data_IF_604944430483
#
_entry.id   IF_604944430483
#
_cell.length_a   1.000
_cell.length_b   1.000
_cell.length_c   1.000
_cell.angle_alpha   90.00
_cell.angle_beta   90.00
_cell.angle_gamma   90.00
#
_symmetry.space_group_name_H-M   'P 1'
#
loop_
_entity.id
_entity.type
_entity.pdbx_description
1 polymer ?
#
# COMPACT_ATOMS: atom_id res chain seq x y z
N UNK A 1 -6.56 -17.07 -14.17
CA UNK A 1 -5.97 -16.00 -14.20
C UNK A 1 -5.32 -15.36 -12.49
N UNK A 2 -4.08 -15.52 -12.83
CA UNK A 2 -3.71 -15.24 -11.13
C UNK A 2 -4.28 -13.80 -11.06
N UNK A 3 -5.34 -14.08 -9.40
CA UNK A 3 -5.84 -13.36 -9.50
C UNK A 3 -5.14 -11.89 -8.45
N UNK A 4 -4.05 -12.02 -8.21
CA UNK A 4 -2.73 -11.10 -8.23
C UNK A 4 -2.53 -9.84 -9.10
N UNK A 5 -2.92 -10.67 -10.29
CA UNK A 5 -2.65 -9.59 -11.30
C UNK A 5 -4.03 -8.43 -11.38
N UNK A 6 -4.55 -9.01 -10.86
CA UNK A 6 -5.51 -7.45 -10.72
C UNK A 6 -5.04 -6.34 -10.18
N UNK A 7 -3.98 -6.74 -8.87
CA UNK A 7 -3.21 -5.44 -7.98
C UNK A 7 -2.61 -4.79 -8.96
N UNK A 8 -2.49 -5.59 -9.88
CA UNK A 8 -1.35 -4.25 -10.94
C UNK A 8 -1.77 -2.77 -11.06
N UNK A 9 -3.30 -3.22 -10.69
CA UNK A 9 -4.27 -1.75 -10.76
C UNK A 9 -3.52 -0.65 -9.56
N UNK A 10 -3.49 -0.97 -8.15
CA UNK A 10 -3.05 -0.70 -6.93
C UNK A 10 -1.55 0.17 -7.14
N UNK A 11 -0.39 -0.77 -7.71
CA UNK A 11 0.71 -0.30 -8.21
C UNK A 11 1.12 1.02 -8.46
N UNK A 12 2.13 1.87 -7.36
CA UNK A 12 2.26 2.97 -7.73
C UNK A 12 1.96 3.65 -6.21
N UNK A 13 2.19 5.20 -6.52
CA UNK A 13 2.08 6.37 -5.26
C UNK A 13 0.70 7.08 -5.43
N UNK A 14 -0.36 6.76 -4.59
CA UNK A 14 -1.20 7.73 -4.78
C UNK A 14 -1.38 8.73 -3.68
N UNK A 15 -2.17 9.61 -3.48
CA UNK A 15 -2.36 10.92 -3.04
C UNK A 15 -4.34 10.93 -2.07
N UNK A 16 -4.27 10.43 -1.13
CA UNK A 16 -5.70 10.22 -0.29
C UNK A 16 -5.94 11.99 0.04
N UNK A 17 -7.37 11.73 -0.49
CA UNK A 17 -7.89 12.96 0.35
C UNK A 17 -9.28 12.53 1.19
N UNK A 18 -10.01 13.46 1.90
CA UNK A 18 -11.56 13.01 2.04
C UNK A 18 -10.69 13.10 3.95
N UNK A 19 -11.92 12.02 3.93
CA UNK A 19 -11.96 11.90 5.89
C UNK A 19 -10.76 11.22 6.44
N UNK A 20 -9.29 10.90 5.15
CA UNK A 20 -8.15 10.65 5.94
C UNK A 20 -7.17 11.50 4.60
N UNK A 21 -6.14 11.64 4.73
CA UNK A 21 -5.43 12.47 4.05
C UNK A 21 -3.82 12.70 3.88
N UNK A 22 -3.23 12.02 2.92
CA UNK A 22 -1.51 12.03 2.88
C UNK A 22 -1.11 11.21 1.79
N UNK A 23 -1.08 10.41 2.07
CA UNK A 23 -0.31 9.65 0.91
C UNK A 23 0.07 7.81 0.87
N UNK A 24 -0.49 6.88 0.39
CA UNK A 24 -0.24 5.78 0.27
C UNK A 24 0.69 5.14 -1.18
N UNK A 25 1.64 4.32 -0.86
CA UNK A 25 2.23 3.63 -1.89
C UNK A 25 2.60 2.15 -2.05
N UNK A 26 2.15 1.82 -3.33
CA UNK A 26 1.78 0.30 -3.36
C UNK A 26 3.41 -0.01 -4.07
N UNK A 27 3.59 -1.23 -3.85
CA UNK A 27 5.18 -1.78 -4.57
C UNK A 27 5.20 -3.48 -4.75
N UNK A 28 5.05 -3.88 -5.64
CA UNK A 28 5.46 -5.34 -5.54
C UNK A 28 6.99 -5.52 -5.12
N UNK A 29 6.84 -6.54 -4.29
CA UNK A 29 7.55 -7.70 -4.22
C UNK A 29 8.24 -8.78 -5.24
N UNK A 30 9.49 -8.90 -5.62
CA UNK A 30 10.10 -9.81 -6.32
C UNK A 30 9.55 -11.23 -5.96
N UNK A 31 9.28 -11.65 -6.95
CA UNK A 31 8.23 -13.03 -7.59
C UNK A 31 6.65 -12.39 -8.07
N UNK A 32 6.49 -11.22 -7.68
CA UNK A 32 5.07 -11.06 -7.78
C UNK A 32 3.88 -11.48 -7.23
N UNK A 33 4.39 -12.26 -5.61
CA UNK A 33 3.15 -12.55 -5.12
C UNK A 33 2.17 -11.87 -4.14
N UNK A 34 3.40 -11.18 -3.56
CA UNK A 34 2.79 -9.99 -2.38
C UNK A 34 3.02 -8.34 -2.83
N UNK A 35 1.90 -7.82 -2.66
CA UNK A 35 2.06 -6.24 -3.19
C UNK A 35 2.10 -6.10 -1.54
N UNK A 36 3.32 -4.98 -1.04
CA UNK A 36 3.44 -4.12 -0.19
C UNK A 36 2.56 -2.69 -0.32
N UNK A 37 2.06 -2.41 0.40
CA UNK A 37 1.80 -1.09 0.43
C UNK A 37 2.07 -0.35 1.78
N UNK A 38 2.75 0.96 1.74
CA UNK A 38 3.31 2.47 2.60
C UNK A 38 2.33 3.17 3.04
N UNK A 39 2.00 3.32 4.38
CA UNK A 39 0.85 4.45 4.86
C UNK A 39 1.56 5.73 5.24
N UNK A 40 1.30 6.74 4.85
CA UNK A 40 1.62 7.92 5.91
C UNK A 40 0.42 8.92 5.48
N UNK A 41 -0.44 8.57 6.30
CA UNK A 41 -2.33 9.30 6.49
C UNK A 41 -2.14 10.24 7.62
N UNK A 42 -3.49 11.32 8.01
CA UNK A 42 -3.76 11.83 8.59
C UNK A 42 -5.40 11.72 8.77
N UNK A 43 -6.14 11.19 10.01
CA UNK A 43 -7.22 10.57 10.02
C UNK A 43 -7.52 11.32 11.60
N UNK A 44 -8.42 11.83 11.57
CA UNK A 44 -8.80 12.31 13.25
C UNK A 44 -7.91 12.91 13.71
N UNK A 45 -7.20 13.90 12.76
CA UNK A 45 -6.00 14.81 13.42
C UNK A 45 -4.51 13.90 14.57
N UNK A 46 -4.87 12.44 13.64
CA UNK A 46 -3.73 11.55 14.04
C UNK A 46 -2.84 11.14 13.13
N UNK A 47 -1.58 10.74 12.98
CA UNK A 47 -1.00 10.37 11.96
C UNK A 47 -1.14 8.92 12.24
N UNK A 48 -1.88 8.05 10.97
CA UNK A 48 -1.69 7.01 10.93
C UNK A 48 -0.20 6.63 9.55
N UNK A 49 0.77 5.61 10.38
CA UNK A 49 1.81 5.30 10.01
C UNK A 49 2.10 3.83 9.88
N UNK A 50 2.14 3.02 8.40
CA UNK A 50 2.60 1.80 8.96
C UNK A 50 3.29 0.99 7.18
N UNK A 51 2.85 -0.32 7.67
CA UNK A 51 3.27 -1.43 6.19
C UNK A 51 2.04 -1.85 6.61
N UNK A 52 1.75 -2.45 5.23
CA UNK A 52 0.77 -3.51 4.88
C UNK A 52 1.21 -4.40 3.94
N UNK A 53 1.77 -6.13 3.99
CA UNK A 53 1.41 -7.07 3.43
C UNK A 53 0.57 -7.57 2.72
N UNK A 54 0.59 -7.38 1.36
CA UNK A 54 -1.34 -8.21 0.35
C UNK A 54 -1.07 -9.50 -0.01
N UNK A 55 -1.56 -10.34 -0.03
CA UNK A 55 -1.53 -11.91 -1.08
C UNK A 55 -1.92 -12.78 -0.26
N UNK A 56 -1.75 -13.98 -0.61
CA UNK A 56 -2.45 -15.05 -0.41
C UNK A 56 -1.33 -15.97 0.85
N UNK A 57 -2.53 -16.12 1.54
CA UNK A 57 -1.82 -16.98 2.94
C UNK A 57 -0.48 -18.28 2.39
N UNK A 58 0.36 -18.75 2.47
CA UNK A 58 1.36 -19.83 2.31
C UNK A 58 1.83 -20.72 3.46
N UNK A 59 1.21 -21.11 4.12
CA UNK A 59 1.79 -21.63 5.91
C UNK A 59 2.99 -22.67 5.05
N UNK A 60 3.60 -22.83 6.14
CA UNK A 60 4.44 -24.31 5.96
C UNK A 60 3.99 -25.50 6.07
N UNK A 61 3.63 -26.65 5.69
CA UNK A 61 3.03 -27.64 5.64
C UNK A 61 1.39 -27.21 5.06
N UNK A 62 0.72 -26.15 4.68
CA UNK A 62 -0.26 -26.26 4.36
C UNK A 62 -0.47 -25.26 2.98
N UNK A 63 -1.81 -25.95 1.77
CA UNK A 63 -1.71 -25.47 0.51
C UNK A 63 -2.35 -23.56 0.73
N UNK A 64 -1.94 -22.94 -0.20
CA UNK A 64 -2.19 -21.94 -0.52
C UNK A 64 -3.53 -21.84 -0.40
N UNK A 65 -3.93 -20.56 0.26
CA UNK A 65 -4.90 -19.99 0.54
C UNK A 65 -5.83 -19.54 -0.13
N UNK A 66 -7.36 -19.70 -0.39
CA UNK A 66 -7.65 -18.74 -1.56
C UNK A 66 -8.26 -17.24 -1.63
N UNK A 67 -8.30 -16.90 -0.63
CA UNK A 67 -8.48 -15.25 -0.50
C UNK A 67 -7.37 -14.56 -0.29
N UNK A 68 -7.52 -13.28 -0.79
CA UNK A 68 -5.89 -12.92 -0.87
C UNK A 68 -6.61 -11.71 0.60
N UNK A 69 -5.25 -11.72 1.49
CA UNK A 69 -5.56 -11.31 2.86
C UNK A 69 -4.09 -10.14 2.95
N UNK A 70 -4.46 -9.33 3.70
CA UNK A 70 -3.59 -8.82 4.08
C UNK A 70 -2.95 -8.60 5.89
N UNK A 71 -1.85 -8.01 6.80
CA UNK A 71 -1.62 -7.35 7.86
C UNK A 71 -1.05 -5.93 7.42
N UNK A 72 -1.40 -5.21 8.22
CA UNK A 72 -1.24 -4.06 8.70
C UNK A 72 -0.21 -3.83 10.04
N UNK A 73 0.94 -3.39 9.99
CA UNK A 73 1.95 -3.04 11.03
C UNK A 73 2.05 -1.45 11.15
N UNK A 74 1.74 -0.89 11.86
CA UNK A 74 1.60 0.64 12.52
C UNK A 74 2.87 1.24 13.42
N UNK A 75 3.23 1.84 13.18
CA UNK A 75 3.73 2.88 13.95
C UNK A 75 3.68 2.57 15.98
N UNK A 76 2.66 2.13 15.46
CA UNK A 76 2.10 2.19 17.45
C UNK A 76 2.01 0.96 17.96
N UNK A 77 2.16 -0.21 17.40
CA UNK A 77 2.44 -1.74 17.52
C UNK A 77 1.34 -2.23 17.60
N UNK A 78 0.14 -2.04 16.70
CA UNK A 78 -1.57 -2.21 16.40
C UNK A 78 -0.92 -3.19 14.86
N UNK A 79 -1.74 -4.44 15.08
CA UNK A 79 -1.28 -5.15 14.12
C UNK A 79 -2.82 -5.42 13.20
N UNK A 80 -3.71 -5.06 12.17
CA UNK A 80 -4.74 -5.12 11.62
C UNK A 80 -4.94 -6.25 10.16
N UNK A 81 -5.68 -6.64 10.46
CA UNK A 81 -5.83 -7.88 9.20
C UNK A 81 -6.78 -7.34 8.37
N UNK A 82 -6.62 -7.78 6.70
CA UNK A 82 -7.89 -7.23 5.93
C UNK A 82 -7.65 -8.40 4.88
N UNK A 83 -9.21 -8.53 4.43
CA UNK A 83 -9.68 -9.34 3.46
C UNK A 83 -9.66 -8.24 2.12
N UNK A 84 -8.81 -8.70 0.86
CA UNK A 84 -9.15 -7.84 -0.25
C UNK A 84 -9.95 -8.49 -1.46
N UNK A 85 -10.44 -8.43 -2.53
CA UNK A 85 -10.52 -8.21 -3.50
C UNK A 85 -10.94 -7.02 -4.55
N UNK A 86 -10.04 -7.24 -6.12
CA UNK A 86 -10.51 -6.00 -6.96
C UNK A 86 -10.93 -6.88 -7.75
N UNK A 87 -11.56 -5.76 -8.58
CA UNK A 87 -11.98 -5.81 -10.24
C UNK A 87 -11.58 -5.03 -11.13
N UNK A 88 -12.31 -4.79 -12.23
CA UNK A 88 -12.04 -4.05 -13.27
C UNK A 88 -12.41 -2.22 -12.75
N UNK A 89 -13.44 -2.46 -11.91
CA UNK A 89 -14.63 -0.81 -11.81
C UNK A 89 -14.34 -1.03 -10.16
N UNK A 90 -14.06 -1.91 -9.09
CA UNK A 90 -14.09 -2.00 -7.65
C UNK A 90 -12.79 -2.58 -6.91
N UNK A 91 -12.44 -2.06 -6.00
CA UNK A 91 -11.72 -2.34 -4.68
C UNK A 91 -12.94 -2.73 -3.58
N UNK A 92 -12.79 -3.75 -2.90
CA UNK A 92 -13.42 -4.06 -1.71
C UNK A 92 -12.12 -4.38 -0.96
N UNK A 93 -12.22 -3.79 0.82
CA UNK A 93 -11.38 -4.53 1.68
C UNK A 93 -11.97 -4.69 2.96
N UNK A 94 -12.30 -5.54 3.85
CA UNK A 94 -12.72 -5.91 4.56
C UNK A 94 -12.11 -6.28 5.73
N UNK A 95 -12.52 -5.38 6.99
CA UNK A 95 -11.98 -5.31 8.26
C UNK A 95 -12.03 -6.41 8.93
N UNK A 96 -10.72 -7.39 8.99
CA UNK A 96 -10.90 -8.83 9.77
C UNK A 96 -11.24 -9.80 8.61
N UNK A 97 -12.55 -10.49 8.98
CA UNK A 97 -12.61 -11.52 7.80
C UNK A 97 -13.26 -11.16 6.68
N UNK A 98 -13.57 -11.55 5.56
CA UNK A 98 -14.58 -11.74 4.47
C UNK A 98 -15.82 -11.31 4.84
N UNK A 99 -16.48 -10.14 4.37
CA UNK A 99 -18.08 -10.19 4.64
C UNK A 99 -18.45 -9.42 5.84
N UNK A 100 -17.31 -8.92 6.65
CA UNK A 100 -17.27 -8.07 7.89
C UNK A 100 -17.97 -6.65 7.67
N UNK A 101 -18.61 -6.14 8.95
CA UNK A 101 -19.19 -4.57 8.78
C UNK A 101 -18.91 -3.76 8.38
N UNK A 102 -17.20 -4.07 9.04
CA UNK A 102 -16.39 -2.66 8.46
C UNK A 102 -15.44 -2.90 7.25
N UNK A 103 -16.07 -2.54 6.01
CA UNK A 103 -15.75 -2.16 5.02
C UNK A 103 -15.57 -1.16 4.29
N UNK A 104 -14.27 -1.01 3.33
CA UNK A 104 -14.34 -0.31 2.71
C UNK A 104 -14.78 -0.44 0.59
N UNK A 105 -15.47 0.26 0.31
CA UNK A 105 -15.64 0.14 -1.13
C UNK A 105 -15.18 1.19 -1.93
N UNK A 106 -14.27 1.40 -3.05
CA UNK A 106 -13.63 2.12 -3.85
C UNK A 106 -14.05 1.74 -5.16
N UNK A 107 -14.77 2.73 -5.91
CA UNK A 107 -14.99 2.85 -7.37
C UNK A 107 -13.44 2.84 -8.24
N UNK A 108 -13.12 2.59 -9.13
CA UNK A 108 -11.66 2.53 -9.95
C UNK A 108 -12.10 3.57 -11.01
N UNK A 109 -11.32 4.35 -11.91
CA UNK A 109 -11.56 5.05 -12.56
C UNK A 109 -11.67 4.23 -14.23
N UNK A 110 -11.92 4.64 -15.44
CA UNK A 110 -11.51 3.97 -16.70
C UNK A 110 -9.99 3.94 -16.81
N UNK A 111 -9.27 5.21 -16.06
CA UNK A 111 -8.05 5.32 -16.70
C UNK A 111 -7.06 4.57 -15.39
N UNK A 112 -7.63 3.89 -14.47
CA UNK A 112 -7.30 3.34 -13.19
C UNK A 112 -6.28 4.31 -12.58
N UNK A 113 -6.39 5.87 -12.65
CA UNK A 113 -5.85 6.82 -11.74
C UNK A 113 -6.55 7.62 -10.31
N UNK A 114 -7.61 7.14 -11.08
CA UNK A 114 -8.62 7.34 -9.38
C UNK A 114 -9.36 6.73 -8.75
N UNK A 115 -9.56 6.35 -7.49
CA UNK A 115 -10.46 5.44 -6.59
C UNK A 115 -11.00 6.49 -5.76
N UNK A 116 -12.06 6.12 -5.86
CA UNK A 116 -13.66 7.09 -5.15
C UNK A 116 -14.27 6.04 -4.23
N UNK A 117 -14.08 6.41 -2.98
CA UNK A 117 -14.44 5.54 -2.37
C UNK A 117 -15.14 5.75 -0.58
N UNK A 118 -14.58 4.65 0.30
CA UNK A 118 -15.23 4.83 1.74
C UNK A 118 -14.91 3.97 2.64
N UNK A 119 -14.66 4.13 3.85
CA UNK A 119 -14.90 3.17 4.67
C UNK A 119 -16.24 3.05 5.15
N UNK A 120 -16.89 2.09 5.62
CA UNK A 120 -18.16 2.21 6.14
C UNK A 120 -17.98 0.84 7.77
N UNK A 121 -18.51 1.09 8.63
CA UNK A 121 -18.71 0.18 10.29
C UNK A 121 -19.81 0.84 10.77
N UNK A 122 -19.96 -0.18 11.92
CA UNK A 122 -21.16 0.02 12.45
C UNK A 122 -20.89 1.32 13.67
N UNK A 123 -21.78 2.40 13.53
CA UNK A 123 -21.90 3.85 14.12
C UNK A 123 -20.92 4.77 13.38
N UNK A 124 -19.93 4.37 12.19
CA UNK A 124 -19.55 5.56 11.61
C UNK A 124 -18.81 4.95 10.13
N UNK A 125 -17.92 5.96 9.13
CA UNK A 125 -17.16 5.46 8.53
C UNK A 125 -17.15 6.77 7.84
N UNK A 126 -15.77 7.24 6.50
CA UNK A 126 -15.56 7.96 5.82
C UNK A 126 -15.30 7.93 4.65
N UNK A 127 -15.31 8.89 4.08
CA UNK A 127 -15.25 8.68 2.12
C UNK A 127 -13.49 9.60 1.89
N UNK A 128 -13.25 8.69 0.99
CA UNK A 128 -11.73 9.03 0.67
C UNK A 128 -12.07 9.53 -1.18
N UNK A 129 -11.16 9.64 -1.76
CA UNK A 129 -10.77 9.69 -2.90
C UNK A 129 -9.18 9.63 -2.91
N UNK A 130 -8.92 8.42 -3.98
CA UNK A 130 -6.97 8.53 -3.78
C UNK A 130 -6.62 8.78 -5.30
N UNK A 131 -5.93 9.53 -5.60
CA UNK A 131 -5.67 10.18 -7.38
C UNK A 131 -4.02 9.70 -7.77
N UNK A 132 -3.61 8.95 -7.80
CA UNK A 132 -2.52 8.47 -8.76
C UNK A 132 -1.24 9.84 -8.52
N UNK A 133 0.08 9.96 -8.02
CA UNK A 133 0.64 11.04 -8.53
C UNK A 133 1.23 10.38 -9.54
N UNK A 134 1.27 10.95 -10.52
CA UNK A 134 2.47 11.07 -11.62
C UNK A 134 3.86 11.42 -11.06
N UNK A 135 5.02 10.57 -11.63
CA UNK A 135 5.83 11.18 -11.78
C UNK A 135 6.02 12.77 -12.34
N UNK A 136 6.79 13.21 -11.89
CA UNK A 136 7.12 14.73 -12.17
C UNK A 136 8.51 14.76 -13.21
N UNK A 137 8.07 14.68 -14.07
CA UNK A 137 8.54 15.26 -15.25
C UNK A 137 9.87 16.23 -15.63
N UNK A 138 10.01 16.86 -13.55
CA UNK A 138 10.89 17.58 -13.81
C UNK A 138 12.14 17.44 -13.99
N UNK A 139 13.00 18.20 -14.91
CA UNK A 139 14.42 17.66 -14.92
C UNK A 139 15.42 17.78 -14.11
N UNK A 140 16.06 16.36 -13.32
CA UNK A 140 16.67 16.68 -12.23
C UNK A 140 17.95 17.96 -12.85
N UNK A 141 17.84 18.60 -11.60
CA UNK A 141 18.80 19.77 -11.79
C UNK A 141 20.19 18.93 -12.20
N UNK A 142 20.46 19.21 -12.76
CA UNK A 142 22.20 19.00 -13.07
C UNK A 142 23.23 19.15 -12.06
N UNK A 143 23.22 18.21 -10.96
CA UNK A 143 24.46 18.28 -10.20
C UNK A 143 25.97 18.81 -10.87
N UNK A 144 26.05 20.01 -10.60
CA UNK A 144 27.36 20.62 -10.47
C UNK A 144 28.22 20.01 -9.52
N UNK A 145 29.16 18.85 -9.78
CA UNK A 145 30.25 18.19 -9.16
C UNK A 145 30.56 19.26 -8.74
N UNK A 146 31.33 19.94 -7.07
CA UNK A 146 32.41 19.98 -6.98
C UNK A 146 33.54 18.81 -7.27
N UNK A 147 34.58 19.03 -7.93
CA UNK A 147 35.65 18.24 -7.85
C UNK A 147 36.62 18.21 -6.97
N UNK A 148 37.68 17.53 -6.29
CA UNK A 148 38.33 17.76 -5.82
C UNK A 148 38.53 17.71 -4.16
N UNK A 149 38.50 15.79 -3.98
CA UNK A 149 39.64 15.75 -2.65
C UNK A 149 39.39 15.70 -1.14
N UNK A 150 38.98 14.24 -1.05
CA UNK A 150 39.33 13.78 -0.02
C UNK A 150 39.17 12.27 0.49
N UNK A 151 40.14 11.78 0.53
CA UNK A 151 39.94 9.94 0.93
C UNK A 151 39.40 9.76 2.25
N UNK A 152 38.03 9.25 2.35
CA UNK A 152 37.83 8.66 3.52
C UNK A 152 37.85 6.72 3.17
N UNK A 153 38.68 6.60 3.70
CA UNK A 153 39.57 4.64 4.29
C UNK A 153 37.78 4.49 4.34
N UNK A 154 37.45 2.88 3.95
CA UNK A 154 36.80 2.09 4.02
C UNK A 154 37.26 0.96 5.69
N UNK A 155 36.02 1.17 6.23
CA UNK A 155 36.65 -0.02 7.35
C UNK A 155 36.34 -1.49 7.12
N UNK A 156 36.51 -2.44 7.04
CA UNK A 156 36.92 -3.53 6.87
C UNK A 156 35.50 -4.55 7.60
N UNK A 157 34.71 -5.47 6.65
CA UNK A 157 33.59 -5.80 6.41
C UNK A 157 33.63 -6.70 8.27
N UNK A 158 32.20 -6.88 8.53
CA UNK A 158 31.38 -7.87 9.04
C UNK A 158 30.47 -8.73 8.19
N UNK A 159 30.51 -9.72 8.54
CA UNK A 159 29.97 -10.80 7.91
C UNK A 159 28.46 -11.02 8.47
N UNK A 160 27.56 -11.69 7.47
CA UNK A 160 25.78 -11.94 7.16
C UNK A 160 26.26 -13.56 8.99
N UNK A 161 25.50 -13.23 9.64
CA UNK A 161 24.66 -14.66 10.14
C UNK A 161 23.21 -14.67 10.16
#
# INVERSE_FOLDING_TARGET
MNEMRAFDRLAGTWKVTGGAEGVVRYAWMDGGFFLLQHVDLVHDGRRISGMEVIGHLHPFGEPVGDDVVSRFYDTQGNTLDYVYEIDEHMLTIWGGAKGSPACYRGAIDADGTTITGGWTYPGGGYTTTMVRVRPSTAPQPSGQGPDSGDAFEQPVGVHIA
#
